data_IF_340537165299
#
_entry.id   IF_340537165299
#
_cell.length_a   1.000
_cell.length_b   1.000
_cell.length_c   1.000
_cell.angle_alpha   90.00
_cell.angle_beta   90.00
_cell.angle_gamma   90.00
#
_symmetry.space_group_name_H-M   'P 1'
#
loop_
_entity.id
_entity.type
_entity.pdbx_description
1 polymer ?
#
# COMPACT_ATOMS: atom_id res chain seq x y z
N UNK A 1 -0.37 2.70 -9.28
CA UNK A 1 -1.17 1.60 -9.72
C UNK A 1 -1.10 2.34 -11.36
N UNK A 2 -1.68 3.34 -11.82
CA UNK A 2 -1.64 3.54 -12.96
C UNK A 2 -0.34 3.91 -13.61
N UNK A 3 0.82 4.24 -12.83
CA UNK A 3 2.14 4.18 -13.17
C UNK A 3 2.61 3.38 -13.36
N UNK A 4 2.40 2.24 -12.79
CA UNK A 4 2.71 0.75 -13.36
C UNK A 4 1.94 0.19 -14.54
N UNK A 5 1.16 0.45 -14.80
CA UNK A 5 0.11 0.30 -16.15
C UNK A 5 0.95 1.14 -17.10
N UNK A 6 1.22 2.77 -17.27
CA UNK A 6 1.86 3.03 -18.16
C UNK A 6 3.40 2.78 -18.73
N UNK A 7 4.08 2.58 -17.48
CA UNK A 7 5.65 2.91 -17.86
C UNK A 7 6.14 1.27 -17.32
N UNK A 8 5.03 0.63 -17.13
CA UNK A 8 5.74 -0.86 -16.83
C UNK A 8 6.96 -0.47 -15.79
N UNK A 9 7.06 0.15 -14.41
CA UNK A 9 8.32 0.08 -13.90
C UNK A 9 9.02 -0.83 -12.67
N UNK A 10 8.14 -2.15 -12.97
CA UNK A 10 8.17 -3.33 -12.09
C UNK A 10 8.63 -4.09 -13.18
N UNK A 11 8.94 -3.75 -14.80
CA UNK A 11 9.76 -4.93 -15.43
C UNK A 11 8.68 -6.13 -15.37
N UNK A 12 7.00 -5.91 -15.31
CA UNK A 12 6.30 -7.28 -15.77
C UNK A 12 6.40 -7.83 -16.98
N UNK A 13 6.34 -9.04 -17.45
CA UNK A 13 5.96 -9.29 -18.89
C UNK A 13 4.57 -8.91 -19.32
N UNK A 14 4.28 -9.27 -20.03
CA UNK A 14 2.87 -8.80 -20.86
C UNK A 14 2.09 -9.33 -20.46
N UNK A 15 2.38 -10.75 -20.44
CA UNK A 15 1.28 -11.62 -19.92
C UNK A 15 1.05 -11.47 -18.12
N UNK A 16 2.36 -11.42 -17.00
CA UNK A 16 1.86 -10.63 -16.03
C UNK A 16 1.68 -9.17 -15.87
N UNK A 17 1.56 -8.69 -16.47
CA UNK A 17 1.21 -6.88 -16.68
C UNK A 17 -0.18 -6.59 -15.56
N UNK A 18 -1.50 -7.44 -16.14
CA UNK A 18 -2.70 -7.40 -15.18
C UNK A 18 -3.11 -7.96 -14.08
N UNK A 19 -2.05 -8.96 -13.83
CA UNK A 19 -1.79 -9.50 -12.38
C UNK A 19 -1.23 -8.71 -11.66
N UNK A 20 0.02 -8.12 -11.59
CA UNK A 20 0.92 -6.78 -11.26
C UNK A 20 -0.09 -6.06 -11.22
N UNK A 21 -1.01 -5.37 -11.95
CA UNK A 21 -1.48 -4.37 -11.97
C UNK A 21 -2.62 -4.75 -10.91
N UNK A 22 -3.55 -5.70 -11.01
CA UNK A 22 -4.51 -6.01 -9.81
C UNK A 22 -3.49 -5.97 -8.44
N UNK A 23 -2.85 -6.90 -8.57
CA UNK A 23 -1.75 -7.19 -7.34
C UNK A 23 -1.07 -6.11 -6.42
N UNK A 24 -0.84 -5.14 -7.27
CA UNK A 24 -0.02 -3.49 -6.59
C UNK A 24 -1.73 -2.92 -6.19
N UNK A 25 -3.06 -3.07 -6.22
CA UNK A 25 -4.20 -2.08 -6.72
C UNK A 25 -4.46 -2.92 -4.76
N UNK A 26 -5.05 -3.99 -4.99
CA UNK A 26 -4.72 -4.63 -3.57
C UNK A 26 -3.77 -4.45 -2.37
N UNK A 27 -2.79 -4.75 -2.75
CA UNK A 27 -1.55 -4.04 -1.73
C UNK A 27 -2.28 -2.81 -1.37
N UNK A 28 -1.62 -1.78 -2.68
CA UNK A 28 -2.21 -0.43 -1.87
C UNK A 28 -3.18 0.18 -1.15
N UNK A 29 -4.37 -0.91 -1.41
CA UNK A 29 -5.85 -0.58 -0.40
C UNK A 29 -5.00 -1.41 0.62
N UNK A 30 -4.62 -2.00 1.15
CA UNK A 30 -4.02 -2.52 2.42
C UNK A 30 -2.99 -1.72 2.96
N UNK A 31 -2.02 -1.12 2.29
CA UNK A 31 -1.67 -0.41 3.33
C UNK A 31 -2.13 1.48 3.23
N UNK A 32 -3.32 1.53 2.14
CA UNK A 32 -4.31 2.29 2.94
C UNK A 32 -5.02 2.23 3.94
N UNK A 33 -5.11 1.16 4.24
CA UNK A 33 -6.16 0.93 5.36
C UNK A 33 -5.54 0.76 6.66
N UNK A 34 -4.29 0.47 6.51
CA UNK A 34 -3.19 1.55 7.69
C UNK A 34 -3.07 2.64 8.17
N UNK A 35 -2.65 3.12 6.66
CA UNK A 35 -3.32 4.94 7.21
C UNK A 35 -4.41 5.14 7.83
N UNK A 36 -5.46 5.01 7.10
CA UNK A 36 -6.84 5.01 8.04
C UNK A 36 -7.17 4.81 9.08
N UNK A 37 -5.71 4.15 9.48
CA UNK A 37 -6.07 3.25 11.43
C UNK A 37 -5.99 5.15 12.52
N UNK A 38 -5.21 5.65 11.84
CA UNK A 38 -4.98 7.34 12.67
C UNK A 38 -5.61 7.72 11.69
N UNK A 39 -7.01 9.03 12.57
CA UNK A 39 -7.89 9.87 12.09
C UNK A 39 -6.42 11.36 12.62
N UNK A 40 -7.51 12.24 11.24
CA UNK A 40 -6.65 13.32 11.06
C UNK A 40 -5.05 13.79 10.82
N UNK A 41 -4.45 14.68 11.70
CA UNK A 41 -2.72 14.50 11.39
C UNK A 41 -1.98 13.78 12.49
N UNK A 42 -2.87 12.99 12.97
CA UNK A 42 -1.67 11.90 13.97
C UNK A 42 -1.15 11.08 12.81
N UNK A 43 0.13 10.60 13.58
CA UNK A 43 1.58 10.32 12.90
C UNK A 43 0.96 8.76 12.67
N UNK A 44 1.28 7.98 11.66
CA UNK A 44 1.02 6.39 11.54
C UNK A 44 2.27 5.51 12.03
N UNK A 45 3.42 6.67 11.93
CA UNK A 45 4.45 5.84 12.61
C UNK A 45 4.82 5.51 14.06
N UNK A 46 4.41 5.99 14.57
CA UNK A 46 4.77 5.68 16.62
C UNK A 46 3.51 4.63 16.60
N UNK A 47 2.11 4.73 16.27
CA UNK A 47 1.49 3.99 16.91
C UNK A 47 1.25 2.66 15.56
N UNK A 48 2.42 2.51 14.93
CA UNK A 48 2.20 1.46 13.68
C UNK A 48 2.12 0.03 14.46
N UNK A 49 2.99 -0.71 15.47
CA UNK A 49 2.74 -1.61 15.93
C UNK A 49 1.89 -1.64 17.60
N UNK A 50 1.54 -0.89 18.10
CA UNK A 50 0.35 -0.77 18.87
C UNK A 50 -0.93 -1.40 18.65
N UNK A 51 -1.41 -1.35 17.90
CA UNK A 51 -3.01 -1.95 17.22
C UNK A 51 -2.54 -3.20 16.55
N UNK A 52 -2.29 -4.44 17.09
CA UNK A 52 -1.83 -5.82 17.16
C UNK A 52 -2.95 -6.67 16.47
N UNK A 53 -4.29 -5.81 16.61
CA UNK A 53 -4.81 -6.44 16.03
C UNK A 53 -5.79 -6.03 14.52
N UNK A 54 -5.58 -5.06 14.10
CA UNK A 54 -5.17 -4.32 12.89
C UNK A 54 -3.99 -4.90 11.88
N UNK A 55 -2.87 -4.74 13.14
CA UNK A 55 -1.88 -5.60 11.92
C UNK A 55 -1.68 -6.96 11.37
N UNK A 56 -2.49 -8.01 12.44
CA UNK A 56 -2.92 -9.21 12.25
C UNK A 56 -3.94 -9.47 11.50
N UNK A 57 -5.11 -8.56 11.01
CA UNK A 57 -5.90 -8.70 9.79
C UNK A 57 -5.35 -8.11 8.66
N UNK A 58 -4.69 -7.04 8.23
CA UNK A 58 -3.71 -6.90 7.31
C UNK A 58 -3.05 -8.08 6.63
N UNK A 59 -1.81 -8.38 8.08
CA UNK A 59 -0.86 -9.86 7.28
C UNK A 59 -1.84 -11.12 6.86
N UNK A 60 -3.11 -11.31 7.84
CA UNK A 60 -3.75 -12.14 7.01
C UNK A 60 -4.13 -12.22 5.71
N UNK A 61 -4.96 -10.81 5.42
CA UNK A 61 -5.53 -10.70 3.96
C UNK A 61 -4.10 -10.33 3.17
N UNK A 62 -3.26 -9.73 3.09
CA UNK A 62 -1.75 -9.64 2.79
C UNK A 62 -1.58 -11.62 2.07
N UNK A 63 -1.69 -12.33 2.93
CA UNK A 63 -0.98 -13.65 2.64
C UNK A 63 -2.21 -14.71 1.85
N UNK A 64 -3.72 -13.98 2.28
CA UNK A 64 -4.94 -14.65 2.04
C UNK A 64 -5.02 -13.88 0.23
N UNK A 65 -4.67 -12.80 0.01
CA UNK A 65 -4.55 -12.33 -1.28
C UNK A 65 -3.15 -12.72 -2.30
N UNK A 66 -2.29 -12.92 -1.62
CA UNK A 66 -1.11 -13.60 -2.41
C UNK A 66 -2.00 -14.99 -2.81
N UNK A 67 -2.11 -16.09 -2.08
CA UNK A 67 -2.82 -17.43 -2.53
C UNK A 67 -3.98 -17.76 -2.92
N UNK A 68 -4.75 -16.58 -3.34
CA UNK A 68 -6.09 -16.56 -4.14
C UNK A 68 -5.58 -16.22 -5.39
N UNK A 69 -4.45 -15.14 -5.56
CA UNK A 69 -4.16 -14.77 -6.75
C UNK A 69 -3.26 -15.79 -7.41
N UNK A 70 -2.87 -16.55 -6.93
CA UNK A 70 -2.29 -17.23 -7.39
C UNK A 70 -2.73 -19.01 -7.39
N UNK A 71 -4.05 -19.39 -6.69
CA UNK A 71 -4.47 -20.58 -6.60
C UNK A 71 -5.59 -20.53 -7.80
N UNK A 72 -6.21 -19.36 -7.72
CA UNK A 72 -7.63 -19.04 -8.43
C UNK A 72 -7.52 -18.14 -9.19
N UNK A 73 -6.60 -18.68 -10.55
CA UNK A 73 -5.95 -18.27 -11.20
C UNK A 73 -6.98 -18.25 -12.52
N UNK A 74 -7.97 -18.72 -12.90
CA UNK A 74 -9.30 -18.56 -13.71
C UNK A 74 -9.91 -17.61 -13.26
N UNK A 75 -10.44 -17.73 -12.20
CA UNK A 75 -11.44 -16.26 -11.28
C UNK A 75 -11.07 -15.19 -11.59
N UNK A 76 -9.80 -14.89 -11.33
CA UNK A 76 -8.91 -13.57 -11.75
C UNK A 76 -8.29 -13.15 -12.44
N UNK A 77 -8.78 -14.04 -13.64
CA UNK A 77 -8.02 -13.93 -15.00
C UNK A 77 -6.38 -13.81 -14.75
N UNK A 78 -5.36 -14.53 -13.66
CA UNK A 78 -4.32 -13.63 -13.19
C UNK A 78 -3.77 -15.15 -13.53
N UNK A 79 -2.14 -14.52 -13.84
CA UNK A 79 -0.91 -15.77 -13.90
C UNK A 79 0.03 -15.52 -12.39
N UNK A 80 0.63 -16.99 -12.59
CA UNK A 80 1.71 -17.11 -11.37
C UNK A 80 2.66 -16.10 -11.43
N UNK A 81 3.01 -14.97 -10.45
CA UNK A 81 4.23 -14.51 -10.38
C UNK A 81 4.90 -14.76 -9.44
N UNK A 82 6.33 -14.99 -9.61
CA UNK A 82 7.43 -15.27 -9.19
C UNK A 82 7.55 -14.49 -7.45
N UNK A 83 8.42 -15.29 -6.50
CA UNK A 83 8.31 -14.58 -5.17
C UNK A 83 8.88 -13.11 -5.57
N UNK A 84 10.19 -12.79 -6.03
CA UNK A 84 10.75 -11.28 -6.17
C UNK A 84 9.46 -10.51 -7.09
N UNK A 85 8.68 -10.74 -7.85
CA UNK A 85 7.64 -9.90 -8.73
C UNK A 85 6.94 -9.41 -7.50
N UNK A 86 6.14 -10.32 -6.56
CA UNK A 86 5.17 -10.22 -5.20
C UNK A 86 6.06 -9.30 -4.03
N UNK A 87 7.84 -9.31 -4.23
CA UNK A 87 8.57 -8.63 -3.38
C UNK A 87 8.32 -7.42 -3.21
N UNK A 88 8.69 -6.98 -5.09
CA UNK A 88 8.45 -5.54 -5.31
C UNK A 88 7.04 -4.99 -5.70
N UNK A 89 6.17 -5.60 -5.93
CA UNK A 89 4.91 -5.21 -5.39
C UNK A 89 4.24 -4.93 -4.40
N UNK A 90 4.93 -5.49 -3.25
CA UNK A 90 4.57 -5.07 -1.91
C UNK A 90 5.93 -3.79 -1.79
N UNK A 91 6.88 -4.00 -2.04
CA UNK A 91 7.92 -2.53 -1.94
C UNK A 91 6.97 -1.52 -2.78
N UNK A 92 6.72 -1.55 -3.51
CA UNK A 92 5.75 -0.36 -4.45
C UNK A 92 4.62 0.16 -3.47
N UNK A 93 3.97 -0.71 -3.53
CA UNK A 93 2.92 -0.48 -2.49
C UNK A 93 2.62 0.25 -1.06
N UNK A 94 3.65 -0.07 -0.75
CA UNK A 94 4.08 0.47 0.59
C UNK A 94 4.38 1.72 0.60
N UNK A 95 4.82 2.35 -0.39
CA UNK A 95 4.97 3.91 -0.67
C UNK A 95 3.87 4.68 -0.33
N UNK A 96 2.40 4.47 -0.02
CA UNK A 96 1.25 4.46 0.14
C UNK A 96 1.03 5.09 1.65
N UNK A 97 1.86 4.15 2.52
CA UNK A 97 2.18 4.35 4.46
C UNK A 97 2.94 5.86 3.85
N UNK A 98 3.91 5.95 3.38
CA UNK A 98 5.34 7.04 3.11
C UNK A 98 4.59 8.56 2.42
N UNK A 99 3.74 8.07 2.01
CA UNK A 99 3.12 9.35 0.78
C UNK A 99 2.18 10.20 2.44
N UNK A 100 1.41 9.25 2.68
CA UNK A 100 0.19 9.48 3.97
C UNK A 100 1.03 9.92 5.13
N UNK A 101 2.36 10.04 5.34
CA UNK A 101 2.79 9.96 6.45
C UNK A 101 3.40 11.73 6.19
N UNK A 102 3.80 11.97 5.04
CA UNK A 102 4.25 13.44 4.51
C UNK A 102 3.74 14.17 4.48
N UNK A 103 2.30 13.66 3.68
CA UNK A 103 1.13 14.28 3.68
C UNK A 103 0.73 15.29 5.35
N UNK A 104 0.38 13.97 6.15
CA UNK A 104 0.08 14.42 7.60
C UNK A 104 1.20 15.54 7.86
N UNK A 105 2.76 15.15 7.83
CA UNK A 105 3.61 15.87 8.43
C UNK A 105 3.69 17.75 7.84
N UNK A 106 3.61 17.38 6.68
CA UNK A 106 3.86 19.31 6.31
C UNK A 106 2.19 19.57 6.97
N UNK A 107 0.79 18.98 6.74
CA UNK A 107 0.16 19.99 6.95
C UNK A 107 0.20 20.37 8.87
N UNK A 108 0.77 19.65 9.40
CA UNK A 108 1.11 19.75 10.39
C UNK A 108 2.03 20.98 10.80
N UNK A 109 2.95 20.66 10.05
CA UNK A 109 3.79 22.03 10.05
C UNK A 109 3.64 23.13 9.56
N UNK A 110 2.45 23.35 8.91
CA UNK A 110 2.27 24.55 7.94
C UNK A 110 1.02 25.36 9.34
N UNK A 111 0.44 24.21 9.83
CA UNK A 111 -0.75 24.55 11.00
C UNK A 111 0.00 25.11 12.31
N UNK A 112 1.28 24.76 12.52
CA UNK A 112 2.03 25.51 13.63
C UNK A 112 3.07 26.73 13.37
N UNK A 113 3.03 26.76 12.30
CA UNK A 113 3.53 27.70 11.58
C UNK A 113 2.18 29.08 11.73
N UNK A 114 1.15 28.52 11.16
CA UNK A 114 -0.45 29.45 11.16
C UNK A 114 -0.32 29.98 12.77
N UNK A 115 -0.45 29.34 13.54
CA UNK A 115 -0.85 29.23 14.90
C UNK A 115 0.08 30.05 15.47
N UNK A 116 1.55 30.35 14.75
CA UNK A 116 2.65 31.05 15.55
C UNK A 116 2.57 32.59 15.00
N UNK A 117 1.84 32.39 14.12
CA UNK A 117 1.59 34.43 13.02
C UNK A 117 0.68 34.90 14.03
N UNK A 118 0.06 34.18 14.62
CA UNK A 118 -1.88 34.45 15.09
C UNK A 118 -1.42 35.28 16.68
N UNK A 119 -0.51 34.37 17.22
CA UNK A 119 0.01 34.73 18.44
C UNK A 119 0.87 35.73 18.99
#
# INVERSE_FOLDING_TARGET
>A
MYGQYLFNVLKATPTEQPTVVFSLFAFCALFNALNCREFGLNSTIPNFFKNKLALQVILITSIAQILFTQVFKGFFNSVSLSHMMWFKIVILASTVLLLNEIVKFVLRATKEQYKKLKN
#
